data_IF_173136843924
#
_entry.id   IF_173136843924
#
_cell.length_a   1.000
_cell.length_b   1.000
_cell.length_c   1.000
_cell.angle_alpha   90.00
_cell.angle_beta   90.00
_cell.angle_gamma   90.00
#
_symmetry.space_group_name_H-M   'P 1'
#
loop_
_entity.id
_entity.type
_entity.pdbx_description
1 polymer ?
#
# COMPACT_ATOMS: atom_id res chain seq x y z
N UNK A 1 -5.40 19.02 23.18
CA UNK A 1 -4.86 19.29 21.89
C UNK A 1 -4.19 18.59 21.68
N UNK A 2 -3.76 16.89 21.08
CA UNK A 2 -2.83 15.66 21.22
C UNK A 2 -2.23 15.94 20.03
N UNK A 3 -0.91 16.19 20.76
CA UNK A 3 0.11 16.14 19.58
C UNK A 3 0.29 14.62 19.06
N UNK A 4 -0.13 14.11 17.89
CA UNK A 4 0.64 13.22 17.29
C UNK A 4 2.23 12.90 17.02
N UNK A 5 2.92 12.83 17.60
CA UNK A 5 4.18 12.84 17.30
C UNK A 5 4.37 11.37 15.97
N UNK A 6 4.02 12.11 14.65
CA UNK A 6 4.09 11.63 13.56
C UNK A 6 5.65 11.29 13.78
N UNK A 7 6.33 10.13 14.27
CA UNK A 7 7.58 9.14 14.08
C UNK A 7 7.00 8.98 12.63
N UNK A 8 7.40 9.36 11.80
CA UNK A 8 7.57 8.88 10.36
C UNK A 8 8.81 8.20 10.56
N UNK A 9 8.92 6.71 10.12
CA UNK A 9 9.90 5.71 10.46
C UNK A 9 10.32 5.98 8.80
N UNK A 10 11.39 6.28 8.78
CA UNK A 10 12.12 6.52 7.18
C UNK A 10 12.46 5.53 6.97
N UNK A 11 11.47 5.26 6.12
CA UNK A 11 11.74 3.76 4.92
C UNK A 11 13.44 3.16 5.41
N UNK A 12 13.89 2.10 4.99
CA UNK A 12 15.36 1.81 4.67
C UNK A 12 15.21 1.33 3.23
N UNK A 13 16.57 1.40 2.37
CA UNK A 13 16.24 1.37 1.26
C UNK A 13 15.96 -0.30 0.78
N UNK A 14 15.61 -1.24 1.21
CA UNK A 14 15.40 -2.44 0.87
C UNK A 14 13.98 -2.27 0.77
N UNK A 15 13.51 -1.49 1.99
CA UNK A 15 12.15 -1.36 2.47
C UNK A 15 11.23 -0.43 0.94
N UNK A 16 11.89 0.68 0.58
CA UNK A 16 11.97 1.53 -0.76
C UNK A 16 11.94 0.27 -1.86
N UNK A 17 12.85 -0.72 -2.09
CA UNK A 17 12.46 -1.06 -3.08
C UNK A 17 11.54 -2.25 -3.10
N UNK A 18 10.95 -2.42 -1.84
CA UNK A 18 9.98 -3.33 -1.64
C UNK A 18 8.50 -2.38 -2.37
N UNK A 19 8.72 -1.30 -1.65
CA UNK A 19 7.11 -0.30 -2.10
C UNK A 19 7.63 -0.20 -3.37
N UNK A 20 8.42 -0.32 -4.15
CA UNK A 20 8.64 0.25 -5.71
C UNK A 20 8.07 -1.27 -6.18
N UNK A 21 8.05 -2.82 -6.05
CA UNK A 21 7.97 -3.69 -6.41
C UNK A 21 6.07 -3.55 -6.51
N UNK A 22 5.51 -3.23 -4.53
CA UNK A 22 3.96 -3.22 -4.72
C UNK A 22 3.24 -2.16 -5.65
N UNK A 23 4.31 -0.84 -5.47
CA UNK A 23 3.55 0.34 -6.93
C UNK A 23 3.41 -0.67 -8.52
N UNK A 24 4.74 -1.32 -8.65
CA UNK A 24 4.42 -2.06 -10.10
C UNK A 24 3.25 -3.00 -10.35
N UNK A 25 3.06 -3.60 -9.10
CA UNK A 25 2.54 -5.08 -8.84
C UNK A 25 0.76 -4.00 -8.43
N UNK A 26 0.46 -2.83 -7.96
CA UNK A 26 -0.75 -1.72 -8.10
C UNK A 26 -1.06 -1.60 -9.54
N UNK A 27 -0.08 -0.78 -10.32
CA UNK A 27 -0.26 -0.82 -11.49
C UNK A 27 -0.68 -1.68 -12.30
N UNK A 28 -0.46 -2.77 -12.42
CA UNK A 28 -0.93 -4.32 -13.08
C UNK A 28 -1.96 -4.25 -12.68
N UNK A 29 -2.47 -4.05 -10.97
CA UNK A 29 -3.75 -4.88 -10.99
C UNK A 29 -4.84 -3.49 -11.38
N UNK A 30 -4.42 -2.51 -11.18
CA UNK A 30 -5.12 -1.62 -11.87
C UNK A 30 -5.47 -1.50 -13.07
N UNK A 31 -4.28 -2.08 -14.25
CA UNK A 31 -4.46 -2.10 -15.66
C UNK A 31 -5.98 -3.10 -15.83
N UNK A 32 -5.71 -4.25 -15.22
CA UNK A 32 -6.46 -5.30 -15.16
C UNK A 32 -7.95 -5.23 -14.55
N UNK A 33 -7.84 -4.27 -13.49
CA UNK A 33 -9.49 -4.04 -12.89
C UNK A 33 -10.52 -2.63 -14.13
N UNK A 34 -9.60 -2.14 -14.78
CA UNK A 34 -9.76 -1.13 -16.16
C UNK A 34 -10.88 -1.98 -17.26
N UNK A 35 -10.15 -3.44 -17.23
CA UNK A 35 -11.55 -4.74 -18.43
C UNK A 35 -12.14 -5.02 -17.81
N UNK A 36 -12.03 -5.00 -16.45
CA UNK A 36 -13.03 -6.08 -14.76
C UNK A 36 -13.38 -5.66 -13.93
N UNK A 37 -14.04 -4.19 -13.53
CA UNK A 37 -14.05 -3.44 -12.17
C UNK A 37 -15.02 -4.05 -11.31
N UNK A 38 -14.95 -4.97 -11.59
CA UNK A 38 -15.88 -5.89 -10.64
C UNK A 38 -15.28 -7.68 -9.70
N UNK A 39 -13.91 -7.50 -10.39
CA UNK A 39 -13.02 -8.39 -10.10
C UNK A 39 -12.92 -8.47 -8.63
N UNK A 40 -13.28 -9.11 -7.75
CA UNK A 40 -13.16 -9.06 -6.25
C UNK A 40 -12.06 -9.57 -6.14
N UNK A 41 -11.13 -10.56 -7.00
CA UNK A 41 -10.21 -10.83 -6.27
C UNK A 41 -8.91 -10.16 -6.73
N UNK A 42 -8.68 -9.31 -7.43
CA UNK A 42 -7.95 -8.76 -8.14
C UNK A 42 -8.02 -6.65 -6.91
N UNK A 43 -9.44 -6.51 -6.57
CA UNK A 43 -10.00 -5.59 -5.19
C UNK A 43 -9.61 -5.93 -4.23
N UNK A 44 -9.51 -7.26 -3.88
CA UNK A 44 -8.63 -7.90 -2.70
C UNK A 44 -7.46 -7.99 -2.40
N UNK A 45 -6.26 -8.25 -3.73
CA UNK A 45 -5.07 -7.98 -3.99
C UNK A 45 -5.05 -6.86 -4.28
N UNK A 46 -5.51 -5.69 -4.41
CA UNK A 46 -5.02 -3.81 -4.21
C UNK A 46 -5.20 -3.63 -3.02
N UNK A 47 -6.41 -4.17 -1.95
CA UNK A 47 -6.32 -3.75 -0.87
C UNK A 47 -5.15 -4.36 0.37
N UNK A 48 -4.81 -5.79 -0.31
CA UNK A 48 -3.76 -5.99 0.60
C UNK A 48 -2.04 -4.98 0.15
N UNK A 49 -2.28 -4.87 -1.34
CA UNK A 49 -0.59 -4.33 -1.51
C UNK A 49 -1.28 -2.82 -0.86
N UNK A 50 -1.70 -2.28 -0.77
CA UNK A 50 -2.07 -0.70 0.37
C UNK A 50 -2.17 -0.89 1.64
N UNK A 51 -2.20 -1.94 2.29
CA UNK A 51 -2.01 -2.29 3.97
C UNK A 51 -0.69 -2.58 3.75
N UNK A 52 -0.20 -3.31 3.05
CA UNK A 52 1.36 -3.36 3.00
C UNK A 52 2.68 -2.48 2.62
N UNK A 53 1.85 -1.51 1.70
CA UNK A 53 2.66 -0.28 1.61
C UNK A 53 2.88 0.18 2.81
N UNK A 54 1.76 0.50 3.20
CA UNK A 54 1.39 1.72 4.63
C UNK A 54 2.09 1.09 6.01
N UNK A 55 2.37 0.14 6.04
CA UNK A 55 2.89 -0.71 7.04
C UNK A 55 4.53 -0.39 6.37
N UNK A 56 4.94 -0.49 5.72
CA UNK A 56 6.18 -0.63 4.85
C UNK A 56 6.49 1.28 5.34
N UNK A 57 5.91 1.91 4.69
CA UNK A 57 6.17 3.46 4.90
C UNK A 57 5.88 4.10 6.13
N UNK A 58 5.54 2.97 7.00
CA UNK A 58 5.71 3.57 8.39
C UNK A 58 3.96 4.75 8.97
N UNK A 59 3.27 4.62 8.28
CA UNK A 59 2.33 5.40 8.45
C UNK A 59 1.50 4.46 9.50
N UNK A 60 1.28 4.88 10.48
CA UNK A 60 0.07 4.24 11.17
C UNK A 60 -0.97 4.52 10.78
N UNK A 61 -1.25 2.80 10.12
CA UNK A 61 -2.66 2.41 9.37
C UNK A 61 -3.46 2.80 10.57
N UNK A 62 -4.84 3.57 10.03
CA UNK A 62 -5.28 4.05 10.95
C UNK A 62 -6.44 2.78 11.55
N UNK A 63 -6.52 2.10 12.62
CA UNK A 63 -7.03 1.03 13.31
C UNK A 63 -8.43 1.31 12.63
N UNK A 64 -9.26 0.75 11.85
CA UNK A 64 -10.40 0.54 11.83
C UNK A 64 -11.01 -0.60 12.20
#
# INVERSE_FOLDING_TARGET
MVKVKQDKKIPTPAELSEMAKLEEESDRILELLFDDPTNQALLDKLNQIDVDYVRLSGEKSMEY
#
